data_IF_653722075884
#
_entry.id   IF_653722075884
#
_cell.length_a   1.000
_cell.length_b   1.000
_cell.length_c   1.000
_cell.angle_alpha   90.00
_cell.angle_beta   90.00
_cell.angle_gamma   90.00
#
_symmetry.space_group_name_H-M   'P 1'
#
loop_
_entity.id
_entity.type
_entity.pdbx_description
1 polymer ?
#
# COMPACT_ATOMS: atom_id res chain seq x y z
N UNK A 1 24.25 -39.75 45.94
CA UNK A 1 23.65 -39.40 44.86
C UNK A 1 23.20 -38.03 43.98
N UNK A 2 23.83 -37.21 42.80
CA UNK A 2 24.13 -35.81 42.88
C UNK A 2 22.81 -35.56 42.34
N UNK A 3 21.74 -34.69 42.62
CA UNK A 3 20.54 -34.20 42.23
C UNK A 3 20.78 -34.14 40.68
N UNK A 4 18.94 -34.30 40.29
CA UNK A 4 19.12 -34.12 38.88
C UNK A 4 19.65 -33.14 38.32
N UNK A 5 19.96 -32.66 37.10
CA UNK A 5 19.66 -31.27 36.53
C UNK A 5 18.52 -30.84 36.77
N UNK A 6 18.41 -29.14 37.05
CA UNK A 6 16.84 -28.47 37.13
C UNK A 6 16.69 -28.58 34.93
N UNK A 7 15.22 -29.12 35.03
CA UNK A 7 15.18 -28.81 33.63
C UNK A 7 14.43 -27.63 33.12
N UNK A 8 14.62 -26.39 34.26
CA UNK A 8 14.41 -25.10 34.39
C UNK A 8 15.62 -23.78 34.08
N UNK A 9 16.33 -24.69 33.60
CA UNK A 9 17.53 -23.75 32.64
C UNK A 9 17.64 -24.05 31.05
N UNK A 10 16.32 -23.83 30.86
CA UNK A 10 16.25 -23.82 29.09
C UNK A 10 16.40 -22.15 29.08
N UNK A 11 17.26 -21.62 28.84
CA UNK A 11 17.22 -20.16 29.10
C UNK A 11 16.72 -19.53 28.09
N UNK A 12 15.95 -18.65 28.40
CA UNK A 12 15.30 -17.66 26.98
C UNK A 12 16.16 -16.88 26.38
N UNK A 13 17.04 -17.56 25.96
CA UNK A 13 17.76 -17.29 24.21
C UNK A 13 16.45 -15.78 24.11
N UNK A 14 17.08 -14.93 25.12
CA UNK A 14 16.70 -13.29 24.17
C UNK A 14 16.70 -13.57 22.68
N UNK A 15 16.02 -13.96 21.77
CA UNK A 15 15.90 -13.87 20.50
C UNK A 15 16.33 -12.09 19.55
N UNK A 16 17.70 -11.98 20.35
CA UNK A 16 18.13 -10.86 19.55
C UNK A 16 18.24 -11.43 18.21
N UNK A 17 16.97 -10.20 17.15
CA UNK A 17 17.72 -10.46 15.63
C UNK A 17 18.98 -10.37 15.32
N UNK A 18 19.64 -11.76 14.78
CA UNK A 18 21.02 -11.97 14.15
C UNK A 18 20.88 -10.69 12.67
N UNK A 19 21.38 -9.37 13.37
CA UNK A 19 21.94 -8.42 12.09
C UNK A 19 22.88 -8.39 11.38
N UNK A 20 23.32 -9.42 10.86
CA UNK A 20 23.98 -9.82 10.15
C UNK A 20 23.82 -9.39 8.96
N UNK A 21 25.18 -8.88 8.23
CA UNK A 21 25.26 -8.02 6.64
C UNK A 21 24.11 -9.07 5.55
N UNK A 22 24.03 -10.27 5.33
CA UNK A 22 23.26 -10.63 4.17
C UNK A 22 21.32 -10.24 4.64
N UNK A 23 21.20 -10.03 6.49
CA UNK A 23 19.71 -10.04 6.40
C UNK A 23 19.57 -8.09 6.17
N UNK A 24 21.02 -7.51 6.56
CA UNK A 24 20.54 -5.82 6.75
C UNK A 24 20.50 -5.86 4.87
N UNK A 25 21.27 -6.29 3.97
CA UNK A 25 20.98 -6.45 2.39
C UNK A 25 19.76 -6.88 2.17
N UNK A 26 19.35 -7.91 2.66
CA UNK A 26 17.59 -8.45 2.48
C UNK A 26 16.56 -7.23 2.45
N UNK A 27 16.40 -6.99 4.18
CA UNK A 27 15.66 -5.54 4.59
C UNK A 27 16.31 -4.74 3.15
N UNK A 28 17.42 -3.68 2.74
CA UNK A 28 17.23 -2.84 2.36
C UNK A 28 16.94 -3.21 0.71
N UNK A 29 16.66 -4.51 0.31
CA UNK A 29 16.49 -4.92 -1.29
C UNK A 29 14.86 -4.92 -1.10
N UNK A 30 14.06 -5.43 -0.30
CA UNK A 30 12.56 -5.21 0.13
C UNK A 30 12.14 -3.72 0.25
N UNK A 31 12.34 -2.64 1.72
CA UNK A 31 12.71 -1.38 1.23
C UNK A 31 12.47 -0.38 -0.12
N UNK A 32 13.92 -1.18 -0.37
CA UNK A 32 14.25 -0.55 -2.05
C UNK A 32 13.16 -0.78 -3.23
N UNK A 33 12.71 -1.93 -2.89
CA UNK A 33 11.77 -2.65 -4.04
C UNK A 33 10.24 -1.51 -3.40
N UNK A 34 9.57 -1.52 -2.41
CA UNK A 34 8.59 -0.22 -2.27
C UNK A 34 8.95 0.59 -2.53
N UNK A 35 9.98 1.23 -2.34
CA UNK A 35 10.21 3.18 -2.04
C UNK A 35 10.51 3.27 -4.03
N UNK A 36 11.23 2.45 -4.62
CA UNK A 36 10.80 2.29 -6.40
C UNK A 36 9.88 2.30 -6.77
N UNK A 37 9.08 0.69 -6.50
CA UNK A 37 7.63 1.12 -6.51
C UNK A 37 6.87 1.40 -6.09
N UNK A 38 6.59 2.58 -5.23
CA UNK A 38 5.76 3.10 -4.74
C UNK A 38 5.85 4.57 -5.46
N UNK A 39 7.12 5.13 -6.01
CA UNK A 39 7.14 6.74 -6.53
C UNK A 39 6.16 6.00 -8.30
N UNK A 40 6.72 4.55 -8.63
CA UNK A 40 6.20 3.92 -9.87
C UNK A 40 4.31 4.10 -9.68
N UNK A 41 4.08 3.22 -8.58
CA UNK A 41 2.84 3.23 -8.83
C UNK A 41 1.90 4.59 -8.56
N UNK A 42 2.80 5.43 -7.72
CA UNK A 42 2.22 7.24 -7.73
C UNK A 42 2.02 7.90 -8.99
N UNK A 43 2.76 7.32 -9.87
CA UNK A 43 2.75 8.35 -10.87
C UNK A 43 1.56 7.15 -11.80
N UNK A 44 1.61 5.74 -12.04
CA UNK A 44 0.47 5.05 -12.43
C UNK A 44 -0.57 5.62 -12.32
N UNK A 45 -0.52 6.34 -11.20
CA UNK A 45 -2.20 6.47 -10.36
C UNK A 45 -2.42 7.57 -10.72
N UNK A 46 -1.51 8.38 -11.15
CA UNK A 46 -1.80 10.78 -11.31
C UNK A 46 -2.13 9.72 -12.93
N UNK A 47 -1.68 9.35 -13.75
CA UNK A 47 -1.39 9.35 -14.80
C UNK A 47 -3.22 8.37 -16.03
N UNK A 48 -3.38 7.45 -15.26
CA UNK A 48 -4.58 6.70 -14.70
C UNK A 48 -6.05 7.72 -14.70
N UNK A 49 -5.96 8.54 -13.55
CA UNK A 49 -7.01 9.28 -12.72
C UNK A 49 -6.54 9.98 -14.06
N UNK A 50 -8.39 10.54 -14.25
CA UNK A 50 -8.88 11.91 -15.19
C UNK A 50 -9.22 13.13 -14.31
N UNK A 51 -8.03 14.14 -13.71
CA UNK A 51 -9.53 14.74 -12.96
C UNK A 51 -10.98 15.57 -13.75
N UNK A 52 -11.75 15.26 -12.36
CA UNK A 52 -13.48 16.14 -12.49
C UNK A 52 -12.91 17.37 -12.71
N UNK A 53 -14.24 18.34 -13.87
CA UNK A 53 -13.83 19.34 -14.20
C UNK A 53 -15.31 20.41 -13.12
N UNK A 54 -15.52 21.04 -13.47
CA UNK A 54 -16.69 22.16 -12.64
C UNK A 54 -15.86 23.63 -13.25
N UNK A 55 -17.15 23.93 -12.45
CA UNK A 55 -17.25 25.73 -13.12
C UNK A 55 -17.30 27.09 -11.67
N UNK A 56 -16.82 28.20 -11.78
CA UNK A 56 -17.13 28.79 -10.97
C UNK A 56 -18.01 29.86 -11.06
N UNK A 57 -18.60 29.81 -9.79
CA UNK A 57 -19.63 31.12 -9.65
C UNK A 57 -19.56 31.54 -8.65
N UNK A 58 -20.22 32.90 -8.60
CA UNK A 58 -19.78 33.54 -7.16
C UNK A 58 -18.29 33.36 -6.26
N UNK A 59 -17.55 33.18 -6.91
CA UNK A 59 -16.37 32.72 -6.04
C UNK A 59 -15.95 31.80 -5.54
N UNK A 60 -16.70 30.46 -6.16
CA UNK A 60 -16.91 29.38 -5.44
C UNK A 60 -16.88 28.13 -6.64
N UNK A 61 -16.40 27.17 -6.52
CA UNK A 61 -16.21 25.91 -7.39
C UNK A 61 -17.42 25.28 -7.39
N UNK A 62 -17.55 24.39 -8.22
CA UNK A 62 -18.50 23.84 -8.43
C UNK A 62 -18.32 22.79 -9.08
N UNK A 63 -18.54 21.68 -8.72
CA UNK A 63 -17.97 20.02 -9.00
C UNK A 63 -18.85 20.49 -10.56
N UNK A 64 -18.80 19.58 -11.30
CA UNK A 64 -19.36 19.07 -12.40
C UNK A 64 -20.36 19.99 -13.12
N UNK A 65 -20.15 21.33 -12.41
CA UNK A 65 -21.24 22.51 -12.98
C UNK A 65 -20.71 22.44 -14.84
N UNK A 66 -21.74 22.82 -15.80
CA UNK A 66 -21.10 22.36 -17.05
C UNK A 66 -21.85 24.31 -17.57
N UNK A 67 -22.71 24.53 -17.55
CA UNK A 67 -23.40 25.51 -18.04
C UNK A 67 -23.97 26.76 -17.18
N UNK A 68 -23.90 27.50 -16.72
CA UNK A 68 -24.30 28.76 -16.26
C UNK A 68 -25.94 29.44 -16.18
N UNK A 69 -26.49 29.23 -17.64
CA UNK A 69 -27.47 29.43 -18.04
C UNK A 69 -28.29 28.60 -18.89
N UNK A 70 -29.25 27.61 -18.43
CA UNK A 70 -29.78 27.52 -17.55
C UNK A 70 -28.58 26.68 -16.61
N UNK A 71 -28.40 26.99 -15.19
CA UNK A 71 -27.29 26.36 -14.41
C UNK A 71 -27.45 24.70 -14.53
N UNK A 72 -26.83 23.90 -15.16
CA UNK A 72 -26.64 22.30 -15.00
C UNK A 72 -25.61 21.94 -14.88
N UNK A 73 -25.88 20.43 -13.92
CA UNK A 73 -24.66 20.19 -13.24
C UNK A 73 -24.94 18.40 -14.05
N UNK A 74 -23.29 18.36 -14.13
CA UNK A 74 -23.55 16.93 -14.93
C UNK A 74 -23.30 15.60 -13.84
N UNK A 75 -23.92 14.60 -14.52
CA UNK A 75 -24.65 13.53 -13.27
C UNK A 75 -23.37 12.81 -13.21
N UNK A 76 -22.12 13.33 -13.19
CA UNK A 76 -20.56 12.47 -13.14
C UNK A 76 -20.28 13.09 -11.51
N UNK A 77 -20.85 13.72 -10.58
CA UNK A 77 -19.93 14.65 -9.72
C UNK A 77 -19.39 13.48 -8.70
N UNK A 78 -20.16 12.26 -8.52
CA UNK A 78 -19.13 11.58 -7.07
C UNK A 78 -18.10 10.61 -8.25
N UNK A 79 -18.43 10.46 -9.40
CA UNK A 79 -17.22 9.68 -10.09
C UNK A 79 -15.79 10.03 -9.98
N UNK A 80 -15.51 10.84 -9.61
CA UNK A 80 -14.10 12.07 -10.09
C UNK A 80 -13.28 11.41 -8.32
N UNK A 81 -13.66 11.54 -7.15
CA UNK A 81 -13.18 11.10 -5.85
C UNK A 81 -13.27 9.78 -6.13
N UNK A 82 -14.33 8.81 -6.44
CA UNK A 82 -14.38 7.25 -6.78
C UNK A 82 -13.16 6.75 -7.54
N UNK A 83 -13.40 7.15 -8.55
CA UNK A 83 -12.35 7.01 -9.47
C UNK A 83 -10.70 7.41 -9.13
N UNK A 84 -10.25 8.40 -8.18
CA UNK A 84 -9.43 8.41 -7.84
C UNK A 84 -8.88 7.41 -6.80
N UNK A 85 -9.75 7.15 -5.79
CA UNK A 85 -9.53 6.04 -4.93
C UNK A 85 -9.50 4.90 -5.96
N UNK A 86 -10.22 4.20 -6.65
CA UNK A 86 -10.31 3.04 -7.23
C UNK A 86 -8.84 2.86 -7.88
N UNK A 87 -8.21 3.57 -8.88
CA UNK A 87 -7.03 3.77 -9.21
C UNK A 87 -5.68 3.44 -8.08
N UNK A 88 -5.85 4.21 -7.20
CA UNK A 88 -5.12 4.07 -5.88
C UNK A 88 -4.77 2.77 -5.31
N UNK A 89 -5.77 2.45 -5.11
CA UNK A 89 -6.50 1.32 -4.31
C UNK A 89 -5.68 0.13 -5.36
N UNK A 90 -6.11 -0.27 -6.93
CA UNK A 90 -5.42 -0.75 -7.57
C UNK A 90 -3.98 -1.09 -7.93
N UNK A 91 -3.87 0.14 -8.05
CA UNK A 91 -2.17 0.41 -7.76
C UNK A 91 -1.63 0.14 -6.54
N UNK A 92 -1.90 0.22 -5.80
CA UNK A 92 -1.38 -0.06 -4.40
C UNK A 92 -1.58 -1.69 -3.95
N UNK A 93 -2.58 -2.27 -4.06
CA UNK A 93 -2.54 -3.71 -4.53
C UNK A 93 -1.97 -4.52 -5.05
N UNK A 94 -1.69 -4.05 -6.56
CA UNK A 94 -0.31 -4.41 -7.36
C UNK A 94 1.05 -4.40 -6.45
N UNK A 95 0.98 -3.11 -6.59
CA UNK A 95 2.33 -3.17 -5.81
C UNK A 95 2.97 -3.90 -4.50
N UNK A 96 1.89 -3.81 -3.48
CA UNK A 96 1.69 -4.89 -2.26
C UNK A 96 1.85 -6.45 -2.53
N UNK A 97 1.20 -6.68 -3.54
CA UNK A 97 1.29 -8.36 -4.57
C UNK A 97 2.75 -8.49 -4.79
N UNK A 98 3.01 -7.90 -5.81
CA UNK A 98 4.38 -8.03 -6.79
C UNK A 98 5.38 -8.11 -5.27
N UNK A 99 5.47 -6.88 -4.56
CA UNK A 99 6.91 -7.36 -3.83
C UNK A 99 6.66 -7.79 -2.70
N UNK A 100 5.11 -8.77 -1.87
CA UNK A 100 4.91 -9.50 -1.32
C UNK A 100 5.55 -10.93 -1.65
N UNK A 101 5.11 -11.41 -3.12
CA UNK A 101 5.04 -12.35 -3.83
C UNK A 101 6.68 -12.67 -3.91
N UNK A 102 7.11 -11.36 -4.71
CA UNK A 102 8.75 -11.32 -4.71
C UNK A 102 9.84 -12.00 -3.27
N UNK A 103 9.00 -10.98 -2.14
CA UNK A 103 9.88 -11.53 -0.92
C UNK A 103 9.64 -12.73 -0.60
N UNK A 104 8.35 -13.32 -0.71
CA UNK A 104 8.46 -14.88 0.00
C UNK A 104 9.04 -16.39 -1.29
N UNK A 105 9.10 -15.24 -2.01
CA UNK A 105 9.71 -16.08 -3.04
C UNK A 105 11.71 -16.17 -2.65
N UNK A 106 12.17 -15.42 -2.99
CA UNK A 106 13.33 -15.24 -2.81
C UNK A 106 13.66 -14.83 -1.78
N UNK A 107 13.75 -14.11 -0.45
CA UNK A 107 13.97 -14.10 0.84
C UNK A 107 13.78 -14.70 1.96
N UNK A 108 14.07 -16.00 2.15
CA UNK A 108 13.43 -17.26 3.28
C UNK A 108 14.40 -17.18 3.88
N UNK A 109 15.18 -16.32 4.37
CA UNK A 109 16.44 -16.39 5.42
C UNK A 109 15.65 -15.78 7.05
N UNK A 110 14.67 -15.28 7.12
CA UNK A 110 14.18 -14.86 8.51
C UNK A 110 12.77 -14.65 8.07
N UNK A 111 11.86 -15.07 8.99
CA UNK A 111 10.40 -14.64 8.64
C UNK A 111 10.13 -13.56 9.20
N UNK A 112 11.01 -13.71 10.65
CA UNK A 112 10.01 -12.25 11.75
C UNK A 112 10.87 -10.69 10.78
N UNK A 113 12.39 -11.07 10.41
CA UNK A 113 12.64 -9.83 9.61
C UNK A 113 12.39 -9.40 8.67
N UNK A 114 11.46 -10.29 7.50
CA UNK A 114 10.75 -10.13 6.11
C UNK A 114 9.45 -9.57 6.48
N UNK A 115 8.88 -10.08 7.56
CA UNK A 115 7.29 -9.05 7.40
C UNK A 115 7.62 -7.75 8.27
N UNK A 116 8.48 -7.44 9.10
CA UNK A 116 9.00 -6.54 9.69
C UNK A 116 9.28 -5.59 8.76
N UNK A 117 9.88 -5.76 7.49
CA UNK A 117 10.71 -5.17 6.46
C UNK A 117 9.90 -4.87 5.34
N UNK A 118 8.87 -5.46 5.34
CA UNK A 118 7.42 -5.67 4.26
C UNK A 118 6.34 -5.13 5.01
N UNK A 119 6.10 -4.75 6.33
CA UNK A 119 5.31 -3.79 6.76
C UNK A 119 5.60 -2.27 6.59
N UNK A 120 6.99 -1.92 7.16
CA UNK A 120 7.55 -0.95 7.24
C UNK A 120 7.85 -0.48 5.67
N UNK A 121 8.60 -1.10 5.14
CA UNK A 121 8.93 -0.82 3.60
C UNK A 121 7.36 -0.61 2.90
N UNK A 122 6.45 -1.36 3.11
CA UNK A 122 5.11 -1.21 2.21
C UNK A 122 4.22 0.80 3.12
N UNK A 123 4.54 0.79 4.54
CA UNK A 123 4.09 1.75 4.79
C UNK A 123 4.81 3.16 3.65
N UNK A 124 5.86 2.97 4.06
CA UNK A 124 6.71 4.09 3.14
C UNK A 124 6.44 4.34 1.75
N UNK A 125 6.37 2.86 0.82
CA UNK A 125 5.73 2.92 -0.45
C UNK A 125 4.75 3.37 -0.24
N UNK A 126 3.58 3.18 0.24
CA UNK A 126 2.41 3.63 0.42
C UNK A 126 2.23 4.92 0.13
N UNK A 127 3.39 5.74 1.48
CA UNK A 127 3.37 7.04 1.49
C UNK A 127 3.88 8.09 0.61
N UNK A 128 4.94 7.39 0.21
CA UNK A 128 5.74 8.12 -1.23
C UNK A 128 4.65 7.77 -2.37
N UNK A 129 3.78 6.46 -2.59
CA UNK A 129 2.82 6.55 -3.68
C UNK A 129 1.79 7.69 -3.62
N UNK A 130 1.28 8.40 -2.07
CA UNK A 130 0.19 9.06 -2.06
C UNK A 130 0.81 10.56 -2.51
N UNK A 131 1.95 10.57 -1.84
CA UNK A 131 3.17 11.63 -1.61
C UNK A 131 3.17 11.96 -3.69
N UNK A 132 3.51 11.44 -4.72
CA UNK A 132 3.69 11.69 -6.07
C UNK A 132 2.31 11.73 -6.14
N UNK A 133 1.10 10.77 -6.20
CA UNK A 133 -0.09 11.43 -6.68
C UNK A 133 -0.40 13.19 -6.10
N UNK A 134 -0.32 13.12 -4.86
CA UNK A 134 -0.52 14.68 -4.77
C UNK A 134 0.17 15.51 -5.45
N UNK A 135 1.50 15.51 -5.68
CA UNK A 135 2.19 16.31 -6.05
C UNK A 135 1.91 16.39 -7.82
N UNK A 136 1.31 15.54 -8.32
CA UNK A 136 1.22 15.55 -9.76
C UNK A 136 -0.38 16.02 -9.93
N UNK A 137 -1.24 16.28 -8.58
CA UNK A 137 -2.37 16.11 -8.89
C UNK A 137 -2.61 18.06 -8.98
N UNK A 138 -3.88 18.54 -9.89
CA UNK A 138 -3.97 20.26 -10.45
C UNK A 138 -4.34 20.32 -8.82
N UNK A 139 -3.91 21.76 -8.78
CA UNK A 139 -4.04 22.75 -7.44
C UNK A 139 -5.70 22.76 -6.98
N UNK A 140 -5.55 23.48 -5.56
CA UNK A 140 -7.23 22.86 -4.92
C UNK A 140 -8.11 24.02 -5.74
N UNK A 141 -8.92 23.82 -6.57
CA UNK A 141 -9.96 24.55 -7.38
C UNK A 141 -10.61 25.73 -6.26
N UNK A 142 -10.97 25.57 -4.79
CA UNK A 142 -11.67 26.18 -3.91
C UNK A 142 -10.63 27.35 -3.74
N UNK A 143 -9.29 27.30 -3.53
CA UNK A 143 -8.47 28.56 -3.62
C UNK A 143 -8.04 28.90 -4.96
N UNK A 144 -8.39 28.52 -6.11
CA UNK A 144 -8.23 29.32 -7.39
C UNK A 144 -9.21 30.13 -7.35
N UNK A 145 -11.15 29.33 -7.21
CA UNK A 145 -11.92 30.21 -7.43
C UNK A 145 -12.16 31.60 -7.19
N UNK A 146 -11.61 31.86 -5.50
CA UNK A 146 -11.62 32.94 -5.38
C UNK A 146 -11.16 34.41 -6.19
N UNK A 147 -11.87 34.91 -6.74
CA UNK A 147 -11.45 36.21 -7.78
C UNK A 147 -11.37 35.73 -8.82
N UNK A 148 -11.61 35.04 -9.22
CA UNK A 148 -12.23 34.05 -11.08
C UNK A 148 -13.38 34.55 -11.27
N UNK A 149 -13.42 34.69 -13.10
CA UNK A 149 -14.44 35.12 -13.57
C UNK A 149 -15.51 33.98 -13.22
N UNK A 150 -16.90 34.66 -13.19
CA UNK A 150 -17.73 33.11 -13.22
C UNK A 150 -17.94 32.43 -14.82
N UNK A 151 -17.84 31.12 -14.64
CA UNK A 151 -17.00 30.48 -16.04
C UNK A 151 -16.59 30.17 -16.11
N UNK A 152 -15.33 30.29 -15.18
CA UNK A 152 -13.80 29.67 -15.25
C UNK A 152 -14.08 28.19 -14.94
N UNK A 153 -13.38 27.35 -15.84
CA UNK A 153 -13.44 25.84 -15.61
C UNK A 153 -12.24 25.68 -15.29
N UNK A 154 -12.37 24.76 -14.46
CA UNK A 154 -11.20 24.64 -13.45
C UNK A 154 -11.57 22.98 -13.24
N UNK A 155 -10.14 22.36 -12.90
CA UNK A 155 -9.73 20.85 -12.43
C UNK A 155 -10.04 20.47 -10.76
N UNK A 156 -10.85 19.49 -10.43
CA UNK A 156 -10.16 19.28 -9.34
C UNK A 156 -9.09 18.53 -8.84
N UNK A 157 -8.73 18.17 -7.50
CA UNK A 157 -7.47 18.01 -7.02
C UNK A 157 -7.91 16.78 -6.49
N UNK A 158 -6.50 16.19 -6.33
CA UNK A 158 -6.93 14.78 -6.24
C UNK A 158 -6.93 14.42 -4.52
N UNK A 159 -8.19 13.31 -4.59
CA UNK A 159 -8.62 13.35 -2.79
C UNK A 159 -8.77 11.92 -3.05
N UNK A 160 -8.43 11.06 -1.72
CA UNK A 160 -8.88 10.31 -1.48
C UNK A 160 -10.07 10.24 -0.46
N UNK A 161 -10.91 8.71 -0.69
CA UNK A 161 -12.07 8.82 0.32
C UNK A 161 -11.43 9.12 1.29
N UNK A 162 -10.11 8.16 1.84
CA UNK A 162 -9.98 7.67 3.34
C UNK A 162 -8.19 7.58 3.03
N UNK A 163 -7.62 8.34 4.26
CA UNK A 163 -5.89 7.76 4.00
C UNK A 163 -5.56 6.78 4.55
N UNK A 164 -6.40 5.92 4.98
CA UNK A 164 -5.90 4.83 5.60
C UNK A 164 -5.52 4.06 4.41
N UNK A 165 -6.54 4.50 2.99
CA UNK A 165 -6.06 3.46 1.95
C UNK A 165 -4.51 3.48 1.63
N UNK A 166 -3.37 4.06 1.99
CA UNK A 166 -1.99 4.02 2.04
C UNK A 166 -1.69 2.76 2.48
N UNK A 167 -2.62 2.20 3.48
CA UNK A 167 -2.55 0.83 4.23
C UNK A 167 -2.86 -0.56 3.40
N UNK A 168 -2.96 -0.07 1.84
CA UNK A 168 -3.70 -1.53 1.32
C UNK A 168 -2.19 -2.36 0.49
N UNK A 169 -1.15 -1.18 0.68
CA UNK A 169 0.08 -1.25 0.26
C UNK A 169 0.90 -2.52 1.13
N UNK A 170 1.02 -2.29 2.55
CA UNK A 170 1.68 -3.47 3.43
C UNK A 170 0.90 -4.32 3.41
N UNK A 171 -0.89 -4.19 3.85
CA UNK A 171 -1.85 -5.11 3.59
C UNK A 171 -1.88 -6.58 2.76
N UNK A 172 -1.87 -5.86 1.66
CA UNK A 172 -2.01 -6.77 0.46
C UNK A 172 -0.24 -7.58 -0.28
N UNK A 173 0.72 -6.96 0.68
CA UNK A 173 1.93 -7.46 0.59
C UNK A 173 1.93 -8.76 1.93
N UNK A 174 1.40 -8.16 2.91
CA UNK A 174 1.18 -9.58 4.30
C UNK A 174 0.69 -10.79 3.16
N UNK A 175 -0.61 -9.94 2.95
CA UNK A 175 -1.62 -10.86 2.31
C UNK A 175 -0.70 -12.12 1.43
N UNK A 176 -0.08 -11.57 0.55
CA UNK A 176 1.08 -12.31 -0.41
C UNK A 176 1.30 -13.26 0.48
N UNK A 177 2.20 -12.77 1.38
CA UNK A 177 3.53 -13.70 1.93
C UNK A 177 2.35 -14.61 2.61
N UNK A 178 1.36 -14.37 3.50
CA UNK A 178 0.53 -15.75 4.13
C UNK A 178 -0.13 -16.27 3.27
N UNK A 179 -0.40 -16.10 2.10
CA UNK A 179 -0.94 -17.13 1.27
C UNK A 179 0.41 -17.97 0.67
N UNK A 180 1.55 -17.59 0.35
CA UNK A 180 2.58 -18.00 -0.48
C UNK A 180 3.34 -19.48 1.15
N UNK A 181 3.13 -19.01 2.17
CA UNK A 181 3.78 -18.76 3.40
C UNK A 181 2.41 -20.61 3.67
N UNK A 182 1.42 -20.49 3.83
CA UNK A 182 0.16 -21.67 3.90
C UNK A 182 0.77 -22.31 2.52
N UNK A 183 0.68 -22.37 1.25
CA UNK A 183 0.73 -23.34 0.26
C UNK A 183 2.34 -24.04 0.66
N UNK A 184 3.17 -22.95 1.24
CA UNK A 184 4.28 -23.72 1.28
C UNK A 184 4.97 -24.35 2.51
N UNK A 185 3.80 -24.82 3.42
CA UNK A 185 3.90 -25.58 4.82
C UNK A 185 4.05 -27.16 4.50
N UNK A 186 5.03 -27.42 4.69
CA UNK A 186 5.13 -29.05 4.89
C UNK A 186 4.19 -29.29 5.60
N UNK A 187 3.31 -30.37 4.57
CA UNK A 187 2.01 -31.35 5.08
C UNK A 187 3.64 -32.19 5.72
N UNK A 188 3.32 -32.28 7.00
CA UNK A 188 3.92 -33.11 7.92
C UNK A 188 2.85 -34.52 7.64
N UNK A 189 3.64 -35.66 6.86
CA UNK A 189 3.08 -36.15 6.39
C UNK A 189 2.45 -37.27 7.99
N UNK A 190 1.06 -37.79 7.43
CA UNK A 190 0.54 -38.43 8.97
C UNK A 190 1.22 -39.81 8.65
N UNK A 191 2.18 -39.70 8.21
CA UNK A 191 3.10 -41.42 8.22
C UNK A 191 3.55 -41.93 9.22
N UNK A 192 4.01 -41.56 9.70
CA UNK A 192 4.49 -41.66 11.16
C UNK A 192 4.02 -42.35 12.89
N UNK A 193 2.27 -42.47 12.05
CA UNK A 193 1.98 -43.15 13.06
C UNK A 193 1.81 -44.85 12.33
N UNK A 194 2.28 -45.50 11.85
CA UNK A 194 2.62 -46.76 11.88
C UNK A 194 4.01 -47.14 12.19
N UNK A 195 4.11 -46.84 13.63
CA UNK A 195 5.25 -47.94 14.09
C UNK A 195 3.97 -49.30 14.54
N UNK A 196 4.90 -50.30 14.19
CA UNK A 196 4.11 -51.52 14.63
C UNK A 196 4.32 -51.94 16.19
N UNK A 197 4.28 -51.73 16.91
CA UNK A 197 4.43 -52.01 18.32
C UNK A 197 4.91 -53.86 17.87
N UNK A 198 6.04 -54.26 17.94
CA UNK A 198 6.78 -55.86 18.04
C UNK A 198 7.17 -55.84 19.58
#
# INVERSE_FOLDING_TARGET
VPPPPSLYETGRRSARPDLSRPVLVQVAIIVGAFVVGGLAAGLAAATLWTPPTGMVLEDKWYRGLISLDPPTIGQNIDQGVFAATAWFSVCAIVLGLLVGIAAAVWLHRSELVTLAAVTVGGAIGGGLMLLVTSLLSPEDPNGLAKGAADGTVLQDSFQLASPWLVLLVPGSAMLALMVIFLMWAPHEDADSAHLPHS
#
